data_IF_748988875534
#
_entry.id   IF_748988875534
#
_cell.length_a   1.000
_cell.length_b   1.000
_cell.length_c   1.000
_cell.angle_alpha   90.00
_cell.angle_beta   90.00
_cell.angle_gamma   90.00
#
_symmetry.space_group_name_H-M   'P 1'
#
loop_
_entity.id
_entity.type
_entity.pdbx_description
1 polymer ?
#
# COMPACT_ATOMS: atom_id res chain seq x y z
N UNK A 1 -7.14 -3.23 50.64
CA UNK A 1 -6.28 -3.57 49.34
C UNK A 1 -5.99 -3.04 48.10
N UNK A 2 -4.79 -2.59 48.10
CA UNK A 2 -3.81 -1.62 46.86
C UNK A 2 -3.59 -2.19 45.88
N UNK A 3 -4.16 -1.85 44.58
CA UNK A 3 -4.14 -2.35 43.00
C UNK A 3 -3.38 -0.87 42.68
N UNK A 4 -2.09 -1.18 42.71
CA UNK A 4 -0.37 -0.97 41.51
C UNK A 4 -0.97 -0.90 40.33
N UNK A 5 -1.27 -0.60 39.58
CA UNK A 5 -1.81 -0.49 38.31
C UNK A 5 -0.48 0.89 37.39
N UNK A 6 0.58 0.10 36.78
CA UNK A 6 2.22 0.46 36.44
C UNK A 6 1.69 1.26 35.55
N UNK A 7 2.09 2.45 34.67
CA UNK A 7 2.36 3.37 33.90
C UNK A 7 3.16 2.68 32.46
N UNK A 8 2.37 3.01 31.47
CA UNK A 8 2.48 2.82 30.15
C UNK A 8 2.01 3.53 29.59
N UNK A 9 2.03 4.61 29.64
CA UNK A 9 2.23 5.55 28.47
C UNK A 9 3.45 6.33 27.61
N UNK A 10 4.57 5.51 27.96
CA UNK A 10 5.65 5.88 27.15
C UNK A 10 5.60 4.79 25.72
N UNK A 11 6.39 5.58 25.14
CA UNK A 11 6.60 4.74 23.65
C UNK A 11 5.64 5.16 22.51
N UNK A 12 5.04 5.92 22.56
CA UNK A 12 3.66 6.40 21.42
C UNK A 12 4.79 7.46 20.08
N UNK A 13 5.57 8.33 20.55
CA UNK A 13 6.22 9.55 19.63
C UNK A 13 7.39 8.94 18.73
N UNK A 14 8.19 7.99 19.70
CA UNK A 14 9.49 7.44 19.10
C UNK A 14 9.16 7.02 17.99
N UNK A 15 8.25 6.25 17.66
CA UNK A 15 7.82 5.34 16.18
C UNK A 15 7.29 6.28 15.01
N UNK A 16 6.97 7.83 15.31
CA UNK A 16 6.76 8.59 14.18
C UNK A 16 8.64 8.97 13.58
N UNK A 17 9.50 8.94 14.58
CA UNK A 17 11.05 9.41 14.05
C UNK A 17 11.65 8.78 13.10
N UNK A 18 11.03 7.33 12.55
CA UNK A 18 11.14 6.22 11.78
C UNK A 18 11.15 6.22 10.45
N UNK A 19 9.98 7.55 10.43
CA UNK A 19 9.28 7.34 9.36
C UNK A 19 10.59 8.41 7.96
N UNK A 20 12.02 8.63 8.37
CA UNK A 20 13.39 9.08 7.95
C UNK A 20 13.60 8.55 6.48
N UNK A 21 12.71 8.79 4.98
CA UNK A 21 13.60 8.46 3.98
C UNK A 21 13.39 6.58 3.53
N UNK A 22 12.85 6.76 2.54
CA UNK A 22 12.24 5.92 0.96
C UNK A 22 11.35 6.49 0.88
N UNK A 23 11.58 6.41 -1.17
CA UNK A 23 9.96 6.89 -2.04
C UNK A 23 9.09 6.40 -1.17
N UNK A 24 7.64 7.03 -1.23
CA UNK A 24 6.40 6.40 -1.23
C UNK A 24 5.89 5.79 -0.59
N UNK A 25 5.78 5.85 1.23
CA UNK A 25 5.37 4.81 1.72
C UNK A 25 4.54 3.67 1.16
N UNK A 26 5.03 2.74 1.15
CA UNK A 26 4.41 1.58 -0.05
C UNK A 26 3.22 1.08 1.19
N UNK A 27 3.20 1.44 2.65
CA UNK A 27 1.85 0.93 3.15
C UNK A 27 0.95 1.89 2.53
N UNK A 28 0.96 3.39 2.97
CA UNK A 28 0.35 4.15 2.18
C UNK A 28 -0.20 3.73 1.24
N UNK A 29 0.47 3.15 0.08
CA UNK A 29 -0.11 2.97 -1.06
C UNK A 29 -1.13 1.70 -1.22
N UNK A 30 -1.01 1.05 -0.14
CA UNK A 30 -1.93 -0.34 0.14
C UNK A 30 -3.22 -0.05 0.74
N UNK A 31 -2.48 0.97 1.99
CA UNK A 31 -4.06 2.07 2.56
C UNK A 31 -5.01 2.89 1.75
N UNK A 32 -4.63 3.43 1.28
CA UNK A 32 -4.94 4.48 -0.31
C UNK A 32 -5.95 3.71 -1.53
N UNK A 33 -5.23 2.45 -1.96
CA UNK A 33 -5.81 1.69 -2.65
C UNK A 33 -7.46 0.87 -1.63
N UNK A 34 -6.76 0.35 -0.71
CA UNK A 34 -8.27 0.01 0.43
C UNK A 34 -9.17 0.91 0.63
N UNK A 35 -8.97 2.42 0.85
CA UNK A 35 -9.93 3.10 1.27
C UNK A 35 -10.68 3.52 0.48
N UNK A 36 -9.82 4.13 -0.70
CA UNK A 36 -10.52 4.58 -2.15
C UNK A 36 -11.76 3.11 -2.42
N UNK A 37 -11.58 2.21 -2.92
CA UNK A 37 -12.24 1.64 -2.97
C UNK A 37 -13.45 0.63 -1.74
N UNK A 38 -13.26 0.90 -0.62
CA UNK A 38 -13.73 0.56 0.80
C UNK A 38 -15.08 1.66 0.25
N UNK A 39 -14.32 3.21 0.13
CA UNK A 39 -15.78 4.21 0.14
C UNK A 39 -16.56 4.50 -1.31
N UNK A 40 -16.00 4.03 -2.39
CA UNK A 40 -16.22 4.30 -3.99
C UNK A 40 -16.99 3.25 -5.02
N UNK A 41 -16.46 2.13 -4.53
CA UNK A 41 -16.67 0.77 -4.87
C UNK A 41 -18.35 0.48 -4.49
N UNK A 42 -19.32 0.26 -5.10
CA UNK A 42 -20.96 0.39 -5.02
C UNK A 42 -21.39 -1.34 -4.65
N UNK A 43 -20.40 -2.40 -5.48
CA UNK A 43 -21.01 -3.74 -5.55
C UNK A 43 -20.49 -4.45 -4.06
N UNK A 44 -20.16 -3.44 -2.82
CA UNK A 44 -19.50 -4.56 -2.00
C UNK A 44 -19.73 -5.81 -1.56
N UNK A 45 -21.19 -6.23 -1.56
CA UNK A 45 -21.92 -7.15 -1.45
C UNK A 45 -21.67 -8.48 -2.11
N UNK A 46 -21.35 -8.06 -3.55
CA UNK A 46 -20.79 -9.12 -4.44
C UNK A 46 -19.54 -9.65 -4.28
N UNK A 47 -18.72 -9.12 -3.62
CA UNK A 47 -17.11 -8.83 -2.96
C UNK A 47 -16.86 -10.46 -2.63
N UNK A 48 -16.83 -11.91 -2.70
CA UNK A 48 -16.44 -12.90 -2.47
C UNK A 48 -15.64 -13.09 -1.19
N UNK A 49 -14.35 -12.21 -1.98
CA UNK A 49 -12.75 -12.39 -1.16
C UNK A 49 -12.64 -11.63 -0.04
N UNK A 50 -11.84 -12.42 0.83
CA UNK A 50 -11.40 -11.68 2.19
C UNK A 50 -10.05 -9.67 1.93
N UNK A 51 -11.02 -9.37 1.91
CA UNK A 51 -10.41 -7.52 1.44
C UNK A 51 -8.90 -7.34 2.62
N UNK A 52 -9.31 -7.53 3.64
CA UNK A 52 -8.75 -6.78 4.61
C UNK A 52 -7.62 -8.08 5.34
N UNK A 53 -7.94 -9.04 5.05
CA UNK A 53 -6.68 -10.37 4.47
C UNK A 53 -5.63 -9.90 3.64
N UNK A 54 -6.31 -9.43 2.28
CA UNK A 54 -5.74 -9.35 1.60
C UNK A 54 -4.87 -7.88 1.86
N UNK A 55 -5.09 -6.88 2.38
CA UNK A 55 -4.20 -5.65 3.00
C UNK A 55 -3.31 -6.24 4.05
N UNK A 56 -3.57 -7.14 4.83
CA UNK A 56 -2.71 -7.32 5.51
C UNK A 56 -1.74 -8.28 5.13
N UNK A 57 -2.29 -8.95 4.17
CA UNK A 57 -0.92 -9.69 3.24
C UNK A 57 -0.14 -9.03 2.63
N UNK A 58 -0.38 -7.70 1.84
CA UNK A 58 0.04 -6.44 0.90
C UNK A 58 1.08 -5.97 1.83
N UNK A 59 0.88 -4.92 2.74
CA UNK A 59 1.65 -4.32 3.89
C UNK A 59 2.78 -4.98 4.59
N UNK A 60 2.25 -6.41 5.06
CA UNK A 60 3.30 -7.53 5.51
C UNK A 60 4.50 -8.06 4.35
N UNK A 61 3.90 -8.03 3.38
CA UNK A 61 4.85 -7.67 2.07
C UNK A 61 5.31 -6.72 1.70
N UNK A 62 4.91 -5.79 1.71
CA UNK A 62 5.85 -4.37 1.80
C UNK A 62 6.74 -4.08 3.06
N UNK A 63 6.70 -4.72 4.50
CA UNK A 63 7.52 -4.76 5.41
C UNK A 63 8.58 -4.94 4.85
N UNK A 64 8.88 -6.65 4.10
CA UNK A 64 9.86 -7.67 3.73
C UNK A 64 11.18 -6.76 3.98
N UNK A 65 12.38 -7.50 4.39
CA UNK A 65 13.53 -7.25 4.67
C UNK A 65 14.50 -8.50 3.33
N UNK A 66 14.91 -8.29 2.61
CA UNK A 66 15.51 -6.81 1.89
C UNK A 66 14.06 -6.49 0.85
N UNK A 67 13.69 -5.55 0.69
CA UNK A 67 12.23 -4.65 0.04
C UNK A 67 12.09 -5.23 -0.99
N UNK A 68 11.29 -5.69 -1.19
CA UNK A 68 10.43 -6.16 -2.55
C UNK A 68 11.00 -5.28 -3.49
N UNK A 69 11.15 -5.29 -4.74
CA UNK A 69 11.25 -4.25 -5.95
C UNK A 69 9.62 -4.03 -6.39
N UNK A 70 9.50 -2.37 -6.14
CA UNK A 70 7.97 -2.04 -6.91
C UNK A 70 7.02 -2.40 -7.99
N UNK A 71 8.31 -3.09 -9.11
CA UNK A 71 7.18 -3.92 -10.20
C UNK A 71 6.48 -5.32 -9.37
N UNK A 72 7.08 -5.93 -8.31
CA UNK A 72 6.61 -6.87 -7.33
C UNK A 72 5.41 -6.52 -6.90
N UNK A 73 5.60 -5.25 -6.01
CA UNK A 73 4.58 -4.54 -5.68
C UNK A 73 3.66 -4.18 -6.21
N UNK A 74 3.44 -3.37 -7.40
CA UNK A 74 2.42 -3.27 -8.32
C UNK A 74 2.01 -4.39 -9.15
N UNK A 75 2.72 -5.76 -9.02
CA UNK A 75 2.18 -6.77 -9.64
C UNK A 75 1.00 -7.09 -8.36
N UNK A 76 1.73 -6.93 -7.49
CA UNK A 76 0.59 -8.05 -6.01
C UNK A 76 -1.17 -6.38 -6.02
N UNK A 77 -0.56 -5.54 -6.12
CA UNK A 77 -1.61 -4.42 -5.65
C UNK A 77 -2.56 -4.84 -6.61
N UNK A 78 -2.08 -4.56 -8.31
CA UNK A 78 -2.95 -5.19 -9.41
C UNK A 78 -3.55 -6.45 -9.18
N UNK A 79 -3.07 -7.50 -8.63
CA UNK A 79 -3.89 -8.98 -8.14
C UNK A 79 -5.02 -8.62 -7.03
N UNK A 80 -4.63 -7.73 -6.25
CA UNK A 80 -5.44 -7.33 -5.30
C UNK A 80 -6.63 -6.79 -5.48
N UNK A 81 -6.25 -5.97 -6.82
CA UNK A 81 -7.28 -4.80 -7.21
C UNK A 81 -8.28 -5.69 -8.19
N UNK A 82 -7.91 -7.19 -8.38
CA UNK A 82 -8.51 -7.85 -9.36
C UNK A 82 -10.08 -8.83 -8.38
N UNK A 83 -9.62 -8.65 -7.51
CA UNK A 83 -10.23 -9.16 -5.99
C UNK A 83 -11.54 -8.90 -5.95
N UNK A 84 -12.03 -7.59 -6.53
CA UNK A 84 -13.39 -6.76 -6.70
C UNK A 84 -14.15 -7.16 -7.94
N UNK A 85 -13.52 -8.22 -8.40
CA UNK A 85 -14.16 -8.52 -9.84
C UNK A 85 -15.02 -7.82 -10.06
N UNK A 86 -14.50 -6.35 -11.00
CA UNK A 86 -15.12 -5.67 -11.68
C UNK A 86 -14.72 -5.70 -13.13
N UNK A 87 -13.54 -6.35 -13.42
CA UNK A 87 -13.09 -5.81 -14.51
C UNK A 87 -12.59 -4.35 -15.30
N UNK A 88 -12.91 -3.38 -14.11
CA UNK A 88 -12.72 -2.19 -14.71
C UNK A 88 -11.89 -1.57 -13.85
N UNK A 89 -11.25 -1.92 -12.61
CA UNK A 89 -10.59 -1.30 -11.83
C UNK A 89 -9.12 -1.26 -12.48
N UNK A 90 -8.46 -0.31 -13.02
CA UNK A 90 -7.26 -0.45 -13.33
C UNK A 90 -6.03 0.32 -12.60
N UNK A 91 -5.15 -0.69 -12.17
CA UNK A 91 -3.71 0.30 -11.61
C UNK A 91 -2.72 0.33 -12.29
N UNK A 92 -2.59 1.57 -12.01
CA UNK A 92 -1.30 2.12 -13.49
C UNK A 92 0.23 2.45 -12.49
N UNK A 93 1.09 2.34 -12.95
CA UNK A 93 2.31 2.18 -12.57
C UNK A 93 2.60 3.78 -13.16
N UNK A 94 2.95 4.91 -12.30
CA UNK A 94 3.52 5.95 -12.63
C UNK A 94 4.72 5.51 -13.34
N UNK A 95 4.54 5.97 -14.83
CA UNK A 95 5.60 5.79 -16.04
C UNK A 95 6.48 7.09 -15.62
N UNK A 96 7.82 6.65 -15.12
CA UNK A 96 9.39 7.38 -14.48
C UNK A 96 9.15 8.12 -15.85
N UNK A 97 8.93 9.77 -15.42
CA UNK A 97 9.19 10.58 -16.07
C UNK A 97 10.46 10.86 -17.13
N UNK A 98 11.25 9.88 -16.86
CA UNK A 98 12.60 10.50 -17.44
C UNK A 98 12.69 10.11 -19.06
N UNK A 99 11.73 9.53 -19.35
CA UNK A 99 11.59 8.74 -21.10
C UNK A 99 11.05 9.20 -22.32
N UNK A 100 10.62 11.32 -21.82
CA UNK A 100 10.36 12.36 -22.10
C UNK A 100 11.18 13.23 -22.92
N UNK A 101 12.84 13.09 -22.08
CA UNK A 101 13.68 13.94 -21.90
C UNK A 101 15.03 13.54 -23.16
N UNK A 102 14.93 12.13 -23.57
CA UNK A 102 15.98 11.69 -24.38
C UNK A 102 15.97 11.22 -25.64
N UNK A 103 14.93 12.00 -26.43
CA UNK A 103 15.33 12.26 -27.82
C UNK A 103 16.35 13.14 -28.34
N UNK A 104 17.88 12.09 -28.78
CA UNK A 104 18.90 12.55 -29.33
C UNK A 104 18.56 12.85 -30.61
N UNK A 105 17.68 14.09 -30.93
CA UNK A 105 17.73 14.70 -32.60
C UNK A 105 18.69 14.50 -33.09
N UNK A 106 19.72 13.45 -33.39
CA UNK A 106 21.20 13.07 -34.53
C UNK A 106 20.46 14.09 -35.91
N UNK A 107 21.58 14.85 -36.39
CA UNK A 107 21.16 15.08 -37.89
C UNK A 107 21.42 16.70 -38.45
#
# INVERSE_FOLDING_TARGET
MSFRTLAFFGVFPALLAAQRSAGVDRQLVAAALWAKARYNYAYWDAVRANWDSAFAATVTFAEQRPAPPDQLLFRRLRRWGTLLNDGQLAIVAAQSSWERGSCPTSG
#
